data_IF_855519435652
#
_entry.id   IF_855519435652
#
_cell.length_a   1.000
_cell.length_b   1.000
_cell.length_c   1.000
_cell.angle_alpha   90.00
_cell.angle_beta   90.00
_cell.angle_gamma   90.00
#
_symmetry.space_group_name_H-M   'P 1'
#
loop_
_entity.id
_entity.type
_entity.pdbx_description
1 polymer ?
#
# COMPACT_ATOMS: atom_id res chain seq x y z
N UNK A 1 -14.32 -1.04 -17.36
CA UNK A 1 -13.82 -1.80 -16.36
C UNK A 1 -13.36 -3.09 -16.26
N UNK A 2 -12.32 -3.49 -17.00
CA UNK A 2 -12.68 -5.43 -16.59
C UNK A 2 -13.09 -6.06 -15.13
N UNK A 3 -13.38 -7.14 -14.52
CA UNK A 3 -13.07 -7.49 -12.95
C UNK A 3 -12.14 -7.56 -12.53
N UNK A 4 -11.27 -7.54 -13.03
CA UNK A 4 -9.75 -8.02 -12.39
C UNK A 4 -9.63 -6.13 -12.04
N UNK A 5 -9.79 -5.10 -12.89
CA UNK A 5 -9.71 -3.93 -12.61
C UNK A 5 -10.10 -3.63 -12.09
N UNK A 6 -11.32 -4.08 -11.43
CA UNK A 6 -12.62 -3.82 -10.50
C UNK A 6 -12.03 -4.68 -8.73
N UNK A 7 -11.36 -5.58 -9.04
CA UNK A 7 -11.16 -6.24 -7.78
C UNK A 7 -9.34 -5.62 -7.56
N UNK A 8 -8.52 -5.23 -8.68
CA UNK A 8 -7.55 -4.93 -8.05
C UNK A 8 -7.36 -3.19 -6.89
N UNK A 9 -8.76 -2.18 -8.18
CA UNK A 9 -9.15 -0.88 -7.35
C UNK A 9 -9.45 -1.31 -6.21
N UNK A 10 -10.48 -2.39 -5.59
CA UNK A 10 -11.21 -2.63 -4.54
C UNK A 10 -10.13 -2.85 -3.57
N UNK A 11 -8.99 -3.83 -3.75
CA UNK A 11 -7.71 -4.07 -2.69
C UNK A 11 -7.06 -2.87 -2.69
N UNK A 12 -6.48 -1.94 -3.43
CA UNK A 12 -5.90 -0.48 -3.13
C UNK A 12 -6.54 0.10 -2.26
N UNK A 13 -8.08 0.25 -2.05
CA UNK A 13 -9.00 1.32 -1.82
C UNK A 13 -8.35 0.54 -0.26
N UNK A 14 -8.67 -0.43 0.02
CA UNK A 14 -9.15 -1.21 1.13
C UNK A 14 -7.62 -1.28 1.83
N UNK A 15 -6.58 -1.44 0.95
CA UNK A 15 -5.21 -0.63 1.32
C UNK A 15 -5.05 0.71 2.17
N UNK A 16 -5.96 1.96 1.10
CA UNK A 16 -5.41 3.02 1.42
C UNK A 16 -6.46 3.26 2.71
N UNK A 17 -7.56 2.89 2.93
CA UNK A 17 -8.42 3.04 3.94
C UNK A 17 -7.67 2.23 5.39
N UNK A 18 -7.04 0.96 5.17
CA UNK A 18 -6.50 0.38 6.17
C UNK A 18 -5.45 1.59 6.66
N UNK A 19 -4.80 2.11 5.85
CA UNK A 19 -3.85 3.22 5.67
C UNK A 19 -4.49 4.92 6.41
N UNK A 20 -5.71 4.66 5.98
CA UNK A 20 -5.83 6.19 6.91
C UNK A 20 -6.49 5.66 8.39
N UNK A 21 -7.03 4.67 8.53
CA UNK A 21 -7.71 4.43 9.77
C UNK A 21 -7.24 3.69 11.02
N UNK A 22 -5.72 3.32 10.42
CA UNK A 22 -4.62 2.47 11.53
C UNK A 22 -4.94 1.22 11.54
N UNK A 23 -5.98 0.45 10.37
CA UNK A 23 -6.79 -0.98 10.87
C UNK A 23 -5.54 -1.68 10.10
N UNK A 24 -4.77 -2.52 10.96
CA UNK A 24 -3.59 -3.72 10.24
C UNK A 24 -4.62 -4.87 10.01
N UNK A 25 -5.37 -5.26 10.20
CA UNK A 25 -6.52 -6.45 9.96
C UNK A 25 -6.99 -5.91 8.40
N UNK A 26 -7.14 -4.69 7.70
CA UNK A 26 -7.16 -4.38 6.48
C UNK A 26 -6.17 -4.74 5.55
N UNK A 27 -5.36 -4.00 5.99
CA UNK A 27 -4.02 -4.27 5.78
C UNK A 27 -3.62 -5.44 5.39
N UNK A 28 -3.42 -6.35 6.67
CA UNK A 28 -3.13 -7.39 6.39
C UNK A 28 -3.75 -8.25 5.22
N UNK A 29 -5.10 -8.15 5.27
CA UNK A 29 -6.17 -8.63 4.24
C UNK A 29 -5.79 -9.00 2.96
N UNK A 30 -5.23 -7.50 2.24
CA UNK A 30 -4.64 -7.08 0.66
C UNK A 30 -2.94 -7.47 0.42
N UNK A 31 -2.49 -7.96 1.82
CA UNK A 31 -0.90 -7.96 1.35
C UNK A 31 -0.83 -9.70 2.00
N UNK A 32 0.53 -10.17 1.03
CA UNK A 32 0.70 -11.49 1.02
C UNK A 32 1.39 -11.57 2.19
N UNK A 33 1.55 -12.96 3.27
CA UNK A 33 2.08 -12.61 4.24
C UNK A 33 3.75 -12.87 4.03
N UNK A 34 4.35 -13.39 2.69
CA UNK A 34 5.89 -13.15 2.95
C UNK A 34 6.34 -11.93 1.95
N UNK A 35 5.05 -10.72 1.97
CA UNK A 35 5.32 -9.34 1.19
C UNK A 35 6.51 -8.12 1.92
N UNK A 36 6.73 -7.56 1.69
CA UNK A 36 7.59 -6.35 2.46
C UNK A 36 7.47 -5.33 2.26
N UNK A 37 7.87 -4.20 2.99
CA UNK A 37 8.23 -2.60 2.19
C UNK A 37 9.67 -2.11 1.72
N UNK A 38 9.43 -2.11 0.87
CA UNK A 38 11.05 -1.65 0.32
C UNK A 38 10.95 -0.64 -0.06
N UNK A 39 11.95 0.68 0.57
CA UNK A 39 12.41 1.93 0.14
C UNK A 39 13.89 1.95 0.30
N UNK A 40 14.24 3.30 -0.17
CA UNK A 40 15.30 3.46 0.12
C UNK A 40 15.36 5.03 1.24
N UNK A 41 16.57 4.83 1.99
CA UNK A 41 16.69 5.42 3.15
C UNK A 41 18.51 6.04 3.20
N UNK A 42 19.27 7.27 3.33
CA UNK A 42 20.34 7.35 3.25
C UNK A 42 21.53 6.92 2.41
N UNK A 43 20.77 6.21 1.04
CA UNK A 43 21.65 6.14 -0.03
C UNK A 43 21.36 4.63 0.05
N UNK A 44 20.87 3.89 1.59
CA UNK A 44 20.65 2.49 1.42
C UNK A 44 19.28 1.62 1.32
N UNK A 45 19.28 0.28 0.79
CA UNK A 45 17.94 -0.44 0.68
C UNK A 45 17.88 -0.66 2.23
N UNK A 46 16.32 -0.61 2.74
CA UNK A 46 15.38 -0.98 3.79
C UNK A 46 14.95 -2.02 3.26
N UNK A 47 14.60 -2.49 3.89
CA UNK A 47 13.25 -3.86 3.75
C UNK A 47 12.36 -3.91 4.91
N UNK A 48 11.43 -3.21 5.23
CA UNK A 48 10.43 -3.61 6.54
C UNK A 48 9.68 -4.86 6.02
N UNK A 49 9.36 -6.13 7.04
CA UNK A 49 8.73 -7.36 6.47
C UNK A 49 7.32 -6.89 6.90
N UNK A 50 6.45 -7.14 6.43
CA UNK A 50 4.43 -7.02 6.44
C UNK A 50 4.17 -6.98 7.69
N UNK A 51 4.13 -7.92 8.83
CA UNK A 51 4.30 -8.55 9.78
C UNK A 51 4.81 -7.17 11.05
N UNK A 52 5.86 -6.42 10.56
CA UNK A 52 6.74 -5.17 11.88
C UNK A 52 6.18 -4.55 11.17
N UNK A 53 5.50 -3.68 9.74
CA UNK A 53 5.07 -2.77 9.43
C UNK A 53 3.64 -2.82 10.06
N UNK A 54 2.85 -4.01 10.10
CA UNK A 54 1.35 -3.96 10.97
C UNK A 54 1.73 -3.95 12.07
N UNK A 55 2.74 -4.31 12.49
CA UNK A 55 2.63 -3.99 14.29
C UNK A 55 2.70 -2.40 14.76
N UNK A 56 3.76 -1.75 13.82
CA UNK A 56 4.31 -0.49 13.49
C UNK A 56 2.56 0.35 13.45
N UNK A 57 2.07 -0.13 12.93
CA UNK A 57 0.17 0.64 12.03
C UNK A 57 -0.63 0.12 13.35
N UNK A 58 -0.42 -0.66 13.80
CA UNK A 58 -0.92 -0.98 15.12
C UNK A 58 -0.50 0.22 16.29
N UNK A 59 0.28 0.14 16.42
CA UNK A 59 0.92 1.00 17.45
C UNK A 59 1.04 2.43 17.76
N UNK A 60 0.61 3.29 16.56
CA UNK A 60 0.56 4.70 15.68
C UNK A 60 -0.72 5.16 15.67
N UNK A 61 -0.83 6.17 16.41
CA UNK A 61 -1.97 6.92 16.45
C UNK A 61 -2.02 7.23 15.19
N UNK A 62 -3.65 6.77 14.02
CA UNK A 62 -3.71 6.80 12.86
C UNK A 62 -3.76 8.80 12.23
N UNK A 63 -3.52 8.47 11.24
CA UNK A 63 -4.12 9.79 10.41
C UNK A 63 -5.11 10.15 10.91
N UNK A 64 -6.19 9.54 10.64
CA UNK A 64 -8.23 9.48 10.87
C UNK A 64 -8.22 10.64 12.42
N UNK A 65 -7.37 9.64 13.20
CA UNK A 65 -7.80 9.88 14.95
C UNK A 65 -6.32 11.55 15.26
N UNK A 66 -5.71 11.97 14.28
CA UNK A 66 -5.30 12.77 13.96
C UNK A 66 -5.65 14.18 13.04
N UNK A 67 -6.94 14.12 12.37
CA UNK A 67 -7.84 14.90 11.58
C UNK A 67 -6.97 14.91 10.64
N UNK A 68 -6.19 14.33 9.89
CA UNK A 68 -5.29 14.32 8.69
C UNK A 68 -6.24 14.27 7.26
N UNK A 69 -6.22 14.99 6.58
CA UNK A 69 -6.84 14.90 5.36
C UNK A 69 -5.92 13.74 4.36
N UNK A 70 -6.67 13.15 3.69
CA UNK A 70 -6.35 12.07 2.57
C UNK A 70 -5.97 13.02 1.32
N UNK A 71 -4.90 11.75 0.81
CA UNK A 71 -4.13 12.48 -0.28
C UNK A 71 -4.48 11.50 -1.18
N UNK A 72 -4.90 10.57 -1.51
CA UNK A 72 -5.27 9.60 -1.79
C UNK A 72 -4.97 9.63 -3.49
N UNK A 73 -4.53 9.07 -4.40
CA UNK A 73 -4.77 8.85 -6.12
C UNK A 73 -4.17 7.76 -6.42
N UNK A 74 -4.95 6.84 -6.88
CA UNK A 74 -4.40 5.87 -8.52
C UNK A 74 -4.00 6.53 -9.60
N UNK A 75 -2.77 6.31 -9.34
CA UNK A 75 -1.99 6.95 -10.91
C UNK A 75 -2.01 5.67 -11.88
N UNK A 76 -1.69 4.70 -11.94
CA UNK A 76 -1.42 3.97 -12.88
C UNK A 76 -2.27 2.56 -12.53
N UNK A 77 -2.95 2.12 -13.01
CA UNK A 77 -3.11 0.47 -13.25
C UNK A 77 -2.44 -0.59 -14.58
N UNK A 78 -1.62 -1.23 -14.13
CA UNK A 78 -1.12 -2.13 -15.22
C UNK A 78 -1.17 -3.42 -14.98
N UNK A 79 -2.01 -4.01 -16.19
CA UNK A 79 -2.49 -5.23 -16.10
C UNK A 79 -1.70 -6.19 -16.97
N UNK A 80 -0.68 -7.27 -16.69
CA UNK A 80 0.06 -7.18 -17.60
C UNK A 80 0.28 -9.03 -18.11
N UNK A 81 -0.76 -8.92 -16.97
CA UNK A 81 -1.81 -10.96 -17.44
C UNK A 81 -2.82 -10.90 -16.80
N UNK A 82 -3.76 -12.29 -16.84
CA UNK A 82 -4.27 -12.66 -15.96
C UNK A 82 -4.13 -12.89 -14.48
N UNK A 83 -2.98 -12.84 -13.97
CA UNK A 83 -2.20 -13.51 -12.80
C UNK A 83 -1.40 -12.29 -12.25
N UNK A 84 -1.11 -11.47 -13.25
CA UNK A 84 0.05 -10.05 -12.56
C UNK A 84 -0.07 -8.74 -13.31
N UNK A 85 -0.20 -7.42 -11.77
CA UNK A 85 -0.60 -6.49 -12.29
C UNK A 85 0.26 -5.40 -11.19
N UNK A 86 0.32 -3.99 -11.76
CA UNK A 86 0.88 -3.31 -11.20
C UNK A 86 0.19 -2.10 -10.76
N UNK A 87 0.60 -1.37 -9.57
CA UNK A 87 -0.39 -0.16 -9.07
C UNK A 87 0.37 0.84 -8.43
N UNK A 88 0.63 2.53 -9.66
CA UNK A 88 1.18 3.16 -8.61
C UNK A 88 0.33 4.19 -8.53
N UNK A 89 0.19 4.65 -6.89
CA UNK A 89 -0.47 5.54 -6.20
C UNK A 89 -0.15 6.32 -5.53
N UNK A 90 -0.27 7.57 -5.23
CA UNK A 90 -0.01 8.23 -3.93
C UNK A 90 -1.01 8.20 -2.41
N UNK A 91 -0.48 8.88 -1.32
CA UNK A 91 -1.11 8.50 -0.27
C UNK A 91 -0.13 9.56 0.73
N UNK A 92 -0.53 9.72 1.89
CA UNK A 92 -0.17 10.41 2.70
C UNK A 92 -0.28 10.45 4.04
N UNK A 93 0.42 10.29 5.04
CA UNK A 93 0.32 10.72 6.45
C UNK A 93 1.20 11.77 6.28
N UNK A 94 0.62 12.97 6.34
CA UNK A 94 1.17 14.74 6.72
C UNK A 94 2.24 14.34 7.59
N UNK A 95 3.53 15.46 8.00
CA UNK A 95 3.82 16.11 6.46
C UNK A 95 4.58 14.70 5.26
N UNK A 96 4.15 13.83 5.28
CA UNK A 96 4.99 12.71 4.71
C UNK A 96 4.08 12.30 3.60
N UNK A 97 4.31 12.64 2.39
CA UNK A 97 3.79 12.35 1.00
C UNK A 97 4.54 10.81 0.79
N UNK A 98 3.69 9.97 0.01
CA UNK A 98 4.23 8.74 -0.50
C UNK A 98 3.99 8.45 -2.17
N UNK A 99 4.89 8.07 -2.79
CA UNK A 99 4.34 7.42 -4.08
C UNK A 99 5.06 6.15 -3.88
N UNK A 100 4.19 5.21 -4.11
CA UNK A 100 3.78 3.94 -3.69
C UNK A 100 3.65 2.96 -5.28
N UNK A 101 4.43 2.27 -5.10
CA UNK A 101 4.46 0.92 -6.10
C UNK A 101 4.41 -0.10 -5.68
N UNK A 102 2.88 -0.79 -6.29
CA UNK A 102 2.66 -2.70 -5.49
C UNK A 102 2.48 -3.13 -6.49
N UNK A 103 2.86 -3.80 -6.28
CA UNK A 103 2.92 -5.03 -7.25
C UNK A 103 1.70 -6.46 -6.75
N UNK A 104 1.30 -6.38 -7.72
CA UNK A 104 0.18 -7.52 -7.54
C UNK A 104 0.53 -8.97 -8.17
N UNK A 105 -0.20 -10.19 -7.12
CA UNK A 105 -0.24 -11.12 -8.15
C UNK A 105 -1.68 -11.85 -7.71
N UNK A 106 -2.36 -12.92 -8.59
CA UNK A 106 -3.20 -13.43 -8.42
C UNK A 106 -2.94 -14.77 -7.71
N UNK A 107 -3.24 -15.12 -6.45
CA UNK A 107 -3.07 -16.18 -5.54
C UNK A 107 -4.02 -16.57 -5.12
N UNK A 108 -4.86 -18.05 -5.81
CA UNK A 108 -5.62 -18.48 -5.33
C UNK A 108 -7.14 -17.92 -5.44
N UNK A 109 -7.07 -17.16 -6.83
CA UNK A 109 -8.34 -16.54 -7.29
C UNK A 109 -8.34 -15.04 -7.21
N UNK A 110 -7.36 -14.84 -5.98
CA UNK A 110 -7.47 -13.57 -5.25
C UNK A 110 -6.33 -12.46 -5.51
N UNK A 111 -6.56 -11.00 -6.34
CA UNK A 111 -5.70 -10.46 -6.18
C UNK A 111 -5.16 -9.93 -4.87
N UNK A 112 -4.11 -10.28 -4.78
CA UNK A 112 -2.77 -9.98 -3.40
C UNK A 112 -1.79 -8.72 -3.76
N UNK A 113 -1.37 -7.99 -3.06
CA UNK A 113 0.28 -7.37 -2.85
C UNK A 113 1.05 -8.26 -2.58
N UNK A 114 2.20 -8.36 -3.51
CA UNK A 114 3.21 -9.08 -2.77
C UNK A 114 4.16 -8.71 -2.81
N UNK A 115 4.74 -7.17 -3.11
CA UNK A 115 5.63 -6.07 -2.98
C UNK A 115 5.27 -4.92 -3.15
N UNK A 116 5.92 -4.54 -1.47
CA UNK A 116 5.33 -2.58 -2.03
C UNK A 116 6.79 -2.04 -2.16
N UNK A 117 7.03 -1.15 -3.13
CA UNK A 117 8.14 -0.37 -3.31
C UNK A 117 7.77 1.00 -2.84
N UNK A 118 8.26 1.88 -2.06
CA UNK A 118 7.71 3.81 -2.10
C UNK A 118 9.41 4.44 -1.79
N UNK A 119 8.82 5.82 -2.50
CA UNK A 119 9.56 6.46 -2.00
C UNK A 119 8.63 7.94 -1.07
N UNK A 120 9.12 8.51 -0.24
CA UNK A 120 8.57 9.74 1.02
C UNK A 120 9.20 10.96 0.09
N UNK A 121 8.55 11.88 0.16
CA UNK A 121 8.53 13.56 0.40
C UNK A 121 8.13 14.38 1.22
N UNK A 122 8.85 14.83 1.96
CA UNK A 122 8.26 14.94 3.78
C UNK A 122 8.11 17.11 2.56
N UNK A 123 7.01 17.73 3.20
CA UNK A 123 6.62 19.05 2.66
C UNK A 123 6.96 19.47 4.41
N UNK A 124 7.32 20.70 4.07
CA UNK A 124 7.53 21.33 5.15
C UNK A 124 6.42 22.70 4.64
#
# INVERSE_FOLDING_TARGET
MSEDESAITKAVWTYLDGLHHGDAEKLASVFHPTSALTYEKGGALQILPRDQWLSDVRARKSPAERGLARHDSILQIDIASEGMAFVKLNCAIPPSFFTDYLSFLKIEGQWTVVQKVFRTDVRH
#
